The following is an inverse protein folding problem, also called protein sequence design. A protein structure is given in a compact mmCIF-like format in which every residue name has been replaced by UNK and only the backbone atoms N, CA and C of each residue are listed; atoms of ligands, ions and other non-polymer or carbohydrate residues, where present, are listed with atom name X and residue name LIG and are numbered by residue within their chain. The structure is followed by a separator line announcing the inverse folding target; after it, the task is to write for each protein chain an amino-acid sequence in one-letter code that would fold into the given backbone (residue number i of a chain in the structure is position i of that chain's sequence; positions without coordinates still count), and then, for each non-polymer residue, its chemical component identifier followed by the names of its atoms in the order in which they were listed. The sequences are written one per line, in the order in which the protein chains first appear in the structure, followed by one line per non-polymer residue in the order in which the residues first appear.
data_IF_284639975364
#
_entry.id   IF_284639975364
#
_cell.length_a   1.000
_cell.length_b   1.000
_cell.length_c   1.000
_cell.angle_alpha   90.00
_cell.angle_beta   90.00
_cell.angle_gamma   90.00
#
_symmetry.space_group_name_H-M   'P 1'
#
loop_
_entity.id
_entity.type
_entity.pdbx_description
1 polymer ?
#
# COMPACT_ATOMS: atom_id res chain seq x y z
N UNK A 1 -45.05 21.99 7.80
CA UNK A 1 -45.60 20.58 9.15
C UNK A 1 -44.44 21.12 10.43
N UNK A 2 -44.47 21.65 11.40
CA UNK A 2 -43.78 21.68 12.40
C UNK A 2 -43.83 19.98 13.32
N UNK A 3 -42.96 19.42 13.23
CA UNK A 3 -43.05 18.02 14.29
C UNK A 3 -42.88 18.74 15.71
N UNK A 4 -43.89 18.08 16.97
CA UNK A 4 -43.94 18.97 18.25
C UNK A 4 -43.36 18.33 18.82
N UNK A 5 -42.25 18.96 19.59
CA UNK A 5 -41.70 19.02 20.56
C UNK A 5 -42.01 18.12 21.66
N UNK A 6 -41.48 16.71 21.41
CA UNK A 6 -41.70 15.68 23.00
C UNK A 6 -40.63 16.02 23.83
N UNK A 7 -41.02 16.52 24.51
CA UNK A 7 -40.05 16.38 25.80
C UNK A 7 -39.24 15.84 26.40
N UNK A 8 -37.75 15.77 26.14
CA UNK A 8 -36.90 14.90 26.93
C UNK A 8 -36.23 13.28 25.76
N UNK A 9 -37.28 13.03 25.14
CA UNK A 9 -36.78 12.10 24.48
C UNK A 9 -36.27 12.12 22.64
N UNK A 10 -35.00 12.61 22.34
CA UNK A 10 -35.32 12.52 21.20
C UNK A 10 -35.70 11.26 20.23
N UNK A 11 -36.96 11.33 19.10
CA UNK A 11 -37.69 10.27 18.76
C UNK A 11 -36.31 9.54 17.43
N UNK A 12 -37.02 8.46 17.67
CA UNK A 12 -36.47 7.43 16.76
C UNK A 12 -35.48 8.66 15.40
N UNK A 13 -36.39 9.15 14.99
CA UNK A 13 -35.65 9.99 13.68
C UNK A 13 -34.93 10.91 13.92
N UNK A 14 -34.73 11.59 14.86
CA UNK A 14 -33.63 12.49 14.69
C UNK A 14 -32.18 11.59 15.54
N UNK A 15 -32.28 10.70 16.33
CA UNK A 15 -31.19 9.48 16.65
C UNK A 15 -30.89 8.78 15.23
N UNK A 16 -31.58 8.33 14.56
CA UNK A 16 -31.77 7.94 13.09
C UNK A 16 -30.52 8.55 12.46
N UNK A 17 -30.65 9.78 12.63
CA UNK A 17 -30.29 10.67 11.11
C UNK A 17 -28.80 11.12 12.20
N UNK A 18 -28.60 11.75 13.10
CA UNK A 18 -27.28 11.66 14.14
C UNK A 18 -26.59 10.12 13.84
N UNK A 19 -26.57 9.23 14.08
CA UNK A 19 -26.30 8.12 13.46
C UNK A 19 -25.70 7.96 12.17
N UNK A 20 -26.20 8.43 10.86
CA UNK A 20 -26.21 8.21 9.71
C UNK A 20 -25.37 9.08 9.29
N UNK A 21 -25.34 10.47 10.13
CA UNK A 21 -24.02 11.61 9.96
C UNK A 21 -23.12 11.46 10.10
N UNK A 22 -22.82 10.69 11.65
CA UNK A 22 -21.99 10.29 12.37
C UNK A 22 -21.40 9.27 12.41
N UNK A 23 -21.52 8.08 11.86
CA UNK A 23 -20.82 6.71 12.15
C UNK A 23 -19.52 6.65 11.15
N UNK A 24 -18.43 5.97 11.62
CA UNK A 24 -17.34 5.35 11.10
C UNK A 24 -17.45 4.24 10.51
N UNK A 25 -17.06 3.73 8.87
CA UNK A 25 -16.55 2.48 8.90
C UNK A 25 -15.32 2.22 9.48
N UNK A 26 -15.53 1.11 10.13
CA UNK A 26 -14.73 0.87 10.87
C UNK A 26 -13.52 -0.35 10.01
N UNK A 27 -12.41 -0.25 9.57
CA UNK A 27 -11.58 -0.72 8.90
C UNK A 27 -10.49 -2.00 8.99
N UNK A 28 -10.14 -2.99 8.90
CA UNK A 28 -9.34 -3.76 9.28
C UNK A 28 -7.80 -3.18 8.64
N UNK A 29 -6.83 -4.03 9.37
CA UNK A 29 -5.23 -3.54 9.08
C UNK A 29 -4.66 -3.85 7.23
N UNK A 30 -5.96 -4.48 6.58
CA UNK A 30 -5.72 -4.48 4.95
C UNK A 30 -6.50 -3.16 4.47
N UNK A 31 -7.18 -2.49 4.83
CA UNK A 31 -8.25 -1.41 5.01
C UNK A 31 -9.35 -1.74 4.04
N UNK A 32 -9.98 -3.59 4.46
CA UNK A 32 -11.24 -3.85 4.26
C UNK A 32 -12.31 -3.56 5.30
N UNK A 33 -13.60 -2.64 4.65
CA UNK A 33 -14.55 -2.91 5.79
C UNK A 33 -14.82 -3.67 6.60
N UNK A 34 -14.90 -3.48 7.79
CA UNK A 34 -15.03 -4.68 8.99
C UNK A 34 -16.51 -4.44 9.85
N UNK A 35 -16.46 -2.78 9.58
CA UNK A 35 -18.07 -2.50 10.66
C UNK A 35 -17.85 -1.44 10.72
N UNK A 36 -18.91 -1.02 11.78
CA UNK A 36 -19.08 0.31 11.62
C UNK A 36 -19.61 1.01 13.15
N UNK A 37 -18.95 1.79 13.45
CA UNK A 37 -18.89 2.11 14.66
C UNK A 37 -19.29 3.91 14.97
N UNK A 38 -19.47 4.66 16.44
CA UNK A 38 -19.96 5.66 16.11
C UNK A 38 -18.78 6.75 17.47
N UNK A 39 -18.33 7.39 16.82
CA UNK A 39 -17.09 8.03 18.01
C UNK A 39 -16.85 9.84 17.78
N UNK A 40 -17.97 10.06 18.63
CA UNK A 40 -18.68 11.03 19.09
C UNK A 40 -17.38 12.68 18.95
N UNK A 41 -16.23 12.59 19.59
CA UNK A 41 -15.50 13.60 19.36
C UNK A 41 -14.68 13.10 18.16
N UNK A 42 -14.75 12.08 17.64
CA UNK A 42 -14.17 12.12 15.80
C UNK A 42 -15.17 13.01 15.16
N UNK A 43 -16.41 13.01 15.04
CA UNK A 43 -17.26 13.37 14.57
C UNK A 43 -17.85 15.10 14.33
N UNK A 44 -16.63 15.65 15.31
CA UNK A 44 -16.59 17.02 15.25
C UNK A 44 -15.50 17.44 13.69
N UNK A 45 -14.83 16.67 13.46
CA UNK A 45 -13.55 17.13 12.24
C UNK A 45 -14.17 16.97 11.06
N UNK A 46 -14.42 18.34 10.26
CA UNK A 46 -15.01 18.33 8.99
C UNK A 46 -14.22 17.97 7.74
N UNK A 47 -15.23 17.54 6.95
CA UNK A 47 -14.67 17.16 5.29
C UNK A 47 -13.52 18.14 4.66
N UNK A 48 -12.74 16.98 4.36
CA UNK A 48 -11.82 18.45 2.58
C UNK A 48 -11.13 16.89 2.11
N UNK A 49 -11.14 17.15 1.06
CA UNK A 49 -11.09 15.93 -0.21
C UNK A 49 -9.51 15.77 -0.11
N UNK A 50 -8.84 16.47 0.47
CA UNK A 50 -7.17 16.78 0.88
C UNK A 50 -6.95 17.21 2.15
N UNK A 51 -7.22 15.98 3.25
CA UNK A 51 -7.11 16.18 4.73
C UNK A 51 -6.09 16.66 5.47
N UNK A 52 -5.57 17.20 6.42
CA UNK A 52 -4.30 17.08 7.53
C UNK A 52 -4.72 16.21 8.14
N UNK A 53 -5.80 15.34 8.31
CA UNK A 53 -5.41 14.04 9.30
C UNK A 53 -6.05 12.99 8.31
N UNK A 54 -5.51 12.01 8.86
CA UNK A 54 -6.04 10.86 8.57
C UNK A 54 -6.35 10.16 9.97
N UNK A 55 -7.41 8.90 9.72
CA UNK A 55 -8.34 8.20 10.69
C UNK A 55 -7.16 6.60 10.03
N UNK A 56 -6.84 5.70 10.64
CA UNK A 56 -6.85 4.22 11.07
C UNK A 56 -7.53 3.82 12.18
N UNK A 57 -7.30 2.38 12.11
CA UNK A 57 -7.97 1.41 13.31
C UNK A 57 -7.45 0.65 13.44
N UNK A 58 -6.93 0.35 15.10
CA UNK A 58 -6.67 -0.67 15.44
C UNK A 58 -7.62 -1.65 16.54
N UNK A 59 -7.95 -2.45 15.66
CA UNK A 59 -9.28 -3.11 16.05
C UNK A 59 -10.50 -2.21 16.10
N UNK A 60 -10.89 -1.73 17.33
CA UNK A 60 -12.02 -0.49 17.05
C UNK A 60 -11.60 0.56 17.85
N UNK A 61 -10.02 0.40 18.22
CA UNK A 61 -9.60 1.85 18.57
C UNK A 61 -9.31 2.68 17.55
N UNK A 62 -10.00 3.73 17.25
CA UNK A 62 -9.77 5.06 16.09
C UNK A 62 -8.37 6.22 16.48
N UNK A 63 -7.48 5.77 15.41
CA UNK A 63 -6.27 6.67 15.77
C UNK A 63 -6.30 7.73 14.50
N UNK A 64 -6.45 9.09 15.21
CA UNK A 64 -5.97 9.88 14.65
C UNK A 64 -4.86 10.78 14.35
N UNK A 65 -4.37 10.77 12.91
CA UNK A 65 -3.03 11.18 13.04
C UNK A 65 -3.19 12.80 12.13
N UNK A 66 -2.14 13.42 12.41
CA UNK A 66 -1.83 14.49 11.02
C UNK A 66 -0.80 13.84 9.98
N UNK A 67 -1.18 14.37 8.79
CA UNK A 67 -0.28 13.64 7.75
C UNK A 67 0.64 15.02 6.93
N UNK A 68 0.16 15.82 7.65
CA UNK A 68 1.08 17.52 7.61
C UNK A 68 1.43 18.36 8.44
N UNK A 69 2.55 19.29 8.27
CA UNK A 69 1.95 20.35 9.40
C UNK A 69 0.77 21.36 9.42
N UNK A 70 0.45 21.30 10.86
CA UNK A 70 -0.56 21.88 10.68
C UNK A 70 -0.24 23.45 11.54
N UNK A 71 -1.18 24.57 11.17
CA UNK A 71 -0.63 26.09 11.73
C UNK A 71 -1.28 26.14 13.29
N UNK A 72 -1.42 27.00 14.28
CA UNK A 72 -2.09 27.06 14.81
C UNK A 72 -3.53 28.18 14.93
N UNK A 73 -4.34 27.78 14.96
CA UNK A 73 -5.70 28.35 14.62
C UNK A 73 -6.15 27.28 13.10
N UNK A 74 -5.41 26.51 12.31
CA UNK A 74 -5.72 25.69 11.45
C UNK A 74 -6.82 24.59 11.69
N UNK A 75 -7.83 24.68 11.20
CA UNK A 75 -8.87 23.77 11.15
C UNK A 75 -8.34 22.03 11.01
N UNK A 76 -8.91 20.96 11.87
CA UNK A 76 -8.29 19.79 11.87
C UNK A 76 -9.24 18.85 10.58
N UNK A 77 -8.99 18.70 9.38
CA UNK A 77 -9.95 17.92 8.81
C UNK A 77 -9.22 16.42 8.46
N UNK A 78 -10.58 15.37 8.01
CA UNK A 78 -10.88 14.50 7.58
C UNK A 78 -11.28 14.02 6.35
N UNK A 79 -10.86 12.70 5.18
CA UNK A 79 -11.95 12.55 4.14
C UNK A 79 -12.56 11.54 5.00
N UNK A 80 -14.48 11.47 4.58
CA UNK A 80 -15.20 10.71 4.78
C UNK A 80 -15.97 10.08 4.00
N UNK A 81 -15.46 9.89 2.73
CA UNK A 81 -15.71 9.41 1.43
C UNK A 81 -14.12 8.77 1.21
N UNK A 82 -14.50 8.07 -0.03
CA UNK A 82 -13.11 7.11 -0.84
C UNK A 82 -12.89 8.78 -1.52
N UNK A 83 -12.16 9.03 -2.11
CA UNK A 83 -11.23 10.30 -2.58
C UNK A 83 -10.95 10.03 -4.30
N UNK A 84 -10.42 8.64 -4.49
CA UNK A 84 -10.12 7.97 -5.62
C UNK A 84 -11.57 7.86 -6.55
N UNK A 85 -12.27 8.97 -6.80
CA UNK A 85 -13.42 8.79 -7.82
C UNK A 85 -13.61 10.42 -8.11
N UNK A 86 -13.96 10.82 -9.42
CA UNK A 86 -14.73 12.51 -10.01
C UNK A 86 -15.19 13.17 -8.96
N UNK A 87 -14.92 14.38 -9.42
CA UNK A 87 -15.77 15.60 -8.25
C UNK A 87 -16.56 14.98 -8.39
N UNK A 88 -17.61 14.75 -9.68
CA UNK A 88 -18.45 14.74 -9.30
C UNK A 88 -19.35 14.20 -8.31
N UNK A 89 -18.83 12.64 -8.57
CA UNK A 89 -19.06 11.41 -7.49
C UNK A 89 -18.79 11.88 -6.05
N UNK A 90 -17.93 12.72 -5.75
CA UNK A 90 -17.54 12.99 -4.32
C UNK A 90 -18.57 14.06 -3.83
N UNK A 91 -18.63 15.13 -5.01
CA UNK A 91 -19.66 15.73 -4.60
C UNK A 91 -21.28 15.26 -4.18
N UNK A 92 -21.62 14.43 -4.96
CA UNK A 92 -22.96 13.30 -4.80
C UNK A 92 -23.11 12.53 -3.48
N UNK A 93 -21.81 12.13 -3.46
CA UNK A 93 -22.01 11.18 -2.26
C UNK A 93 -21.72 12.00 -0.63
N UNK A 94 -21.25 13.51 -0.77
CA UNK A 94 -20.88 14.22 -0.10
C UNK A 94 -22.57 14.50 0.52
N UNK A 95 -23.09 15.34 -0.68
CA UNK A 95 -24.88 16.18 -1.11
C UNK A 95 -25.22 14.51 -0.47
N UNK A 96 -25.31 13.03 -0.70
CA UNK A 96 -26.69 12.41 -0.17
C UNK A 96 -26.65 12.15 1.01
N UNK A 97 -25.03 12.07 2.08
CA UNK A 97 -24.84 11.50 2.96
C UNK A 97 -25.18 12.53 4.16
N UNK A 98 -24.06 13.91 3.62
CA UNK A 98 -23.66 14.87 4.76
C UNK A 98 -24.41 15.85 4.61
N UNK A 99 -25.35 16.16 3.28
CA UNK A 99 -26.19 17.09 3.18
C UNK A 99 -25.01 18.39 2.97
N UNK A 100 -23.98 18.32 2.36
CA UNK A 100 -23.08 19.76 1.90
C UNK A 100 -22.48 19.57 0.70
N UNK A 101 -21.92 20.57 0.18
CA UNK A 101 -21.34 20.73 -1.32
C UNK A 101 -19.97 21.05 -0.97
N UNK A 102 -18.57 20.30 -1.23
CA UNK A 102 -17.03 20.62 -0.64
C UNK A 102 -16.81 21.46 -1.87
N UNK A 103 -16.21 22.64 -0.99
CA UNK A 103 -15.29 23.78 -1.66
C UNK A 103 -13.82 23.52 -1.24
N UNK A 104 -13.52 22.47 -0.81
CA UNK A 104 -11.84 22.44 -1.23
C UNK A 104 -11.06 22.39 -2.37
N UNK A 105 -9.84 22.78 -1.99
CA UNK A 105 -9.19 23.08 -3.40
C UNK A 105 -8.68 21.70 -4.63
N UNK A 106 -9.23 20.98 -4.02
CA UNK A 106 -9.31 19.52 -5.19
C UNK A 106 -10.76 19.17 -5.78
N UNK A 107 -11.34 19.84 -4.99
CA UNK A 107 -12.42 20.46 -5.56
C UNK A 107 -12.94 21.73 -6.84
N UNK A 108 -12.09 22.60 -6.68
CA UNK A 108 -12.28 23.53 -6.96
C UNK A 108 -11.17 23.67 -8.42
N UNK A 109 -10.41 22.94 -8.53
CA UNK A 109 -9.27 22.65 -9.94
C UNK A 109 -9.53 21.43 -10.51
N UNK A 110 -10.44 20.49 -9.89
CA UNK A 110 -10.81 18.94 -10.51
C UNK A 110 -9.43 18.53 -11.78
N UNK A 111 -7.98 18.98 -11.82
CA UNK A 111 -7.41 18.77 -12.77
C UNK A 111 -7.08 17.05 -12.85
N UNK A 112 -7.58 16.17 -11.52
CA UNK A 112 -7.29 14.79 -11.39
C UNK A 112 -8.46 14.21 -12.09
N UNK A 113 -9.24 14.53 -12.55
CA UNK A 113 -10.65 13.71 -13.08
C UNK A 113 -10.72 13.61 -14.45
N UNK A 114 -9.83 14.26 -15.09
CA UNK A 114 -9.75 13.97 -16.40
C UNK A 114 -8.69 12.68 -16.64
N UNK A 115 -7.90 12.61 -15.65
CA UNK A 115 -6.47 11.20 -15.72
C UNK A 115 -7.63 10.22 -15.18
N UNK A 116 -8.56 10.14 -13.62
CA UNK A 116 -9.30 9.50 -13.52
C UNK A 116 -10.07 8.48 -14.50
N UNK A 117 -10.57 9.00 -15.47
CA UNK A 117 -11.37 8.86 -16.33
C UNK A 117 -10.57 8.35 -18.02
N UNK A 118 -9.24 8.86 -17.64
CA UNK A 118 -8.87 8.48 -18.84
C UNK A 118 -9.05 7.29 -20.04
N UNK A 119 -9.31 7.39 -20.64
CA UNK A 119 -8.57 5.99 -22.19
C UNK A 119 -10.80 6.43 -22.55
N UNK A 120 -10.84 4.72 -23.39
CA UNK A 120 -12.01 4.93 -24.14
C UNK A 120 -13.37 4.74 -23.27
N UNK A 121 -14.36 5.60 -23.51
CA UNK A 121 -15.72 5.85 -22.69
C UNK A 121 -16.16 4.75 -22.53
N UNK A 122 -16.64 4.10 -23.43
CA UNK A 122 -17.22 2.71 -23.23
C UNK A 122 -16.79 1.70 -22.80
N UNK A 123 -15.24 1.79 -22.49
CA UNK A 123 -14.70 0.77 -21.87
C UNK A 123 -14.75 0.88 -20.40
N UNK A 124 -14.21 1.93 -20.07
CA UNK A 124 -14.23 2.10 -18.99
C UNK A 124 -15.85 2.36 -18.13
N UNK A 125 -16.69 2.72 -18.83
CA UNK A 125 -18.19 2.49 -18.20
C UNK A 125 -18.18 0.64 -18.60
N UNK A 126 -17.89 -0.18 -18.87
CA UNK A 126 -18.00 -1.79 -18.72
C UNK A 126 -17.33 -2.05 -17.59
N UNK A 127 -15.92 -1.78 -17.67
CA UNK A 127 -15.48 -2.03 -16.12
C UNK A 127 -15.99 -1.70 -15.43
N UNK A 128 -16.46 -0.25 -15.07
CA UNK A 128 -17.19 0.50 -13.76
C UNK A 128 -18.52 -0.65 -13.32
N UNK A 129 -19.23 -0.38 -14.41
CA UNK A 129 -20.31 -1.68 -13.80
C UNK A 129 -19.89 -3.03 -13.64
N UNK A 130 -18.81 -3.68 -14.32
CA UNK A 130 -18.14 -4.61 -13.22
C UNK A 130 -17.34 -5.12 -12.47
N UNK A 131 -17.28 -3.67 -11.79
CA UNK A 131 -16.41 -3.60 -10.54
C UNK A 131 -17.33 -3.74 -9.24
N UNK A 132 -18.61 -2.60 -10.00
CA UNK A 132 -19.41 -2.32 -8.97
C UNK A 132 -20.27 -4.03 -8.19
N UNK A 133 -20.60 -4.97 -9.48
CA UNK A 133 -21.26 -5.60 -9.52
C UNK A 133 -20.13 -7.14 -8.13
N UNK A 134 -19.02 -6.52 -8.37
CA UNK A 134 -17.96 -7.70 -7.62
C UNK A 134 -18.69 -7.64 -6.09
N UNK A 135 -18.94 -8.72 -5.50
CA UNK A 135 -19.65 -8.83 -4.09
C UNK A 135 -18.19 -9.71 -3.65
N UNK A 136 -17.96 -9.42 -1.96
CA UNK A 136 -17.15 -10.41 -1.19
C UNK A 136 -17.06 -11.62 -1.64
N UNK A 137 -15.86 -12.50 -1.85
CA UNK A 137 -16.58 -14.15 -2.44
C UNK A 137 -16.36 -14.87 -0.68
N UNK A 138 -17.38 -15.75 -1.22
CA UNK A 138 -17.07 -16.84 -0.01
C UNK A 138 -16.65 -18.38 -0.24
N UNK A 139 -16.40 -18.34 -1.31
CA UNK A 139 -15.48 -19.94 -1.84
C UNK A 139 -14.23 -19.36 -2.63
N UNK A 140 -13.62 -20.52 -2.83
CA UNK A 140 -12.61 -20.45 -4.05
C UNK A 140 -13.22 -20.47 -5.39
N UNK A 141 -14.30 -20.98 -5.74
CA UNK A 141 -14.93 -21.16 -6.82
C UNK A 141 -15.58 -19.50 -7.37
N UNK A 142 -15.77 -18.97 -6.54
CA UNK A 142 -16.13 -17.57 -6.36
C UNK A 142 -15.14 -16.32 -6.72
N UNK A 143 -13.95 -16.69 -6.49
CA UNK A 143 -12.56 -16.34 -6.45
C UNK A 143 -11.93 -16.23 -7.94
N UNK A 144 -12.11 -17.79 -8.31
CA UNK A 144 -11.87 -18.43 -10.01
C UNK A 144 -12.73 -17.43 -10.73
N UNK A 145 -14.09 -17.58 -10.55
CA UNK A 145 -15.04 -16.36 -11.21
C UNK A 145 -14.87 -15.03 -11.58
N UNK A 146 -14.30 -14.44 -10.23
CA UNK A 146 -14.02 -13.49 -10.57
C UNK A 146 -12.70 -13.00 -10.89
N UNK A 147 -11.44 -13.73 -10.77
CA UNK A 147 -10.06 -13.77 -11.43
C UNK A 147 -10.40 -13.77 -13.19
N UNK A 148 -10.98 -14.85 -12.99
CA UNK A 148 -11.79 -14.91 -15.01
C UNK A 148 -12.24 -13.64 -15.66
N UNK A 149 -13.10 -13.41 -15.10
CA UNK A 149 -13.86 -11.93 -15.12
C UNK A 149 -12.82 -10.97 -15.31
N UNK A 150 -11.98 -10.17 -14.22
CA UNK A 150 -10.72 -9.93 -14.00
C UNK A 150 -10.01 -10.34 -15.52
N UNK A 151 -9.69 -11.19 -15.56
CA UNK A 151 -8.37 -11.04 -16.79
C UNK A 151 -9.22 -10.90 -17.93
N UNK A 152 -10.43 -11.20 -18.40
CA UNK A 152 -11.02 -10.90 -19.77
C UNK A 152 -11.33 -9.64 -19.88
N UNK A 153 -11.53 -9.08 -19.16
CA UNK A 153 -11.82 -7.48 -18.85
C UNK A 153 -10.94 -6.65 -19.15
N UNK A 154 -9.44 -7.11 -18.31
CA UNK A 154 -7.96 -6.80 -18.19
C UNK A 154 -7.52 -6.29 -19.53
N UNK A 155 -7.27 -7.77 -20.41
CA UNK A 155 -7.00 -8.14 -21.85
C UNK A 155 -7.79 -7.28 -22.82
N UNK A 156 -9.12 -7.61 -23.16
CA UNK A 156 -10.08 -6.66 -24.03
C UNK A 156 -9.68 -5.13 -24.12
N UNK A 157 -9.06 -4.97 -22.76
CA UNK A 157 -9.10 -3.22 -22.53
C UNK A 157 -7.79 -2.95 -22.69
N UNK A 158 -6.64 -3.93 -22.98
CA UNK A 158 -5.15 -3.33 -23.22
C UNK A 158 -4.58 -2.58 -24.47
N UNK A 159 -4.38 -1.39 -24.00
CA UNK A 159 -4.10 0.05 -25.02
C UNK A 159 -5.26 1.07 -24.97
N UNK A 160 -6.47 0.39 -24.42
CA UNK A 160 -7.66 0.98 -24.20
C UNK A 160 -8.20 1.91 -23.30
N UNK A 161 -7.39 1.23 -22.30
CA UNK A 161 -7.84 2.12 -20.95
C UNK A 161 -6.33 1.94 -20.33
N UNK A 162 -5.58 2.98 -19.71
CA UNK A 162 -4.52 3.46 -18.83
C UNK A 162 -4.97 2.80 -17.49
N UNK A 163 -3.76 2.11 -16.67
CA UNK A 163 -3.67 1.98 -15.66
C UNK A 163 -4.32 3.01 -14.35
N UNK A 164 -3.89 3.91 -14.72
CA UNK A 164 -4.19 5.68 -14.23
C UNK A 164 -5.59 5.75 -14.24
N UNK A 165 -6.67 5.50 -14.88
CA UNK A 165 -7.79 4.54 -15.07
C UNK A 165 -8.63 4.23 -13.33
N UNK A 166 -9.24 4.85 -13.02
CA UNK A 166 -10.00 4.55 -11.44
C UNK A 166 -10.49 2.90 -11.40
N UNK A 167 -11.20 2.70 -12.97
CA UNK A 167 -12.03 1.42 -12.84
C UNK A 167 -11.41 0.52 -13.13
N UNK A 168 -10.01 0.77 -14.20
CA UNK A 168 -8.68 -0.20 -14.40
C UNK A 168 -7.92 -0.58 -13.18
N UNK A 169 -8.01 0.48 -12.31
CA UNK A 169 -7.13 0.53 -11.23
C UNK A 169 -7.91 -0.43 -10.17
N UNK A 170 -9.24 -0.08 -9.86
CA UNK A 170 -9.94 -0.75 -8.98
C UNK A 170 -9.95 -2.18 -9.83
N UNK A 171 -10.19 -2.97 -11.11
CA UNK A 171 -10.09 -4.19 -11.52
C UNK A 171 -8.71 -4.75 -11.05
N UNK A 172 -7.50 -4.14 -11.56
CA UNK A 172 -6.66 -4.62 -11.16
C UNK A 172 -6.35 -5.01 -9.91
N UNK A 173 -7.16 -4.28 -8.33
CA UNK A 173 -6.35 -4.19 -7.39
C UNK A 173 -8.22 -5.33 -6.82
N UNK A 174 -8.71 -5.82 -7.93
CA UNK A 174 -9.71 -7.37 -7.53
C UNK A 174 -9.01 -8.52 -8.06
N UNK A 175 -8.10 -8.23 -9.27
CA UNK A 175 -7.33 -9.31 -9.81
C UNK A 175 -6.40 -9.58 -9.01
N UNK A 176 -5.79 -8.99 -8.20
CA UNK A 176 -4.74 -9.04 -7.34
C UNK A 176 -5.46 -9.57 -6.27
N UNK A 177 -6.33 -9.05 -5.45
CA UNK A 177 -7.11 -9.79 -4.60
C UNK A 177 -7.53 -11.52 -4.68
N UNK A 178 -8.19 -12.03 -5.90
CA UNK A 178 -8.38 -12.90 -6.22
C UNK A 178 -6.64 -13.87 -6.58
N UNK A 179 -6.10 -13.42 -7.26
CA UNK A 179 -4.86 -14.35 -7.04
C UNK A 179 -4.43 -14.59 -5.78
N UNK A 180 -4.30 -13.54 -4.55
CA UNK A 180 -4.15 -13.71 -3.47
C UNK A 180 -4.92 -14.72 -2.81
N UNK A 181 -5.98 -14.73 -2.91
CA UNK A 181 -6.91 -15.93 -2.22
C UNK A 181 -7.15 -16.98 -3.14
N UNK A 182 -6.30 -17.13 -4.00
CA UNK A 182 -6.14 -18.81 -5.35
C UNK A 182 -4.36 -19.18 -5.14
N UNK A 183 -3.83 -18.38 -4.16
CA UNK A 183 -2.43 -18.97 -4.38
C UNK A 183 -1.63 -18.35 -5.22
N UNK A 184 -1.98 -17.86 -6.54
CA UNK A 184 -0.96 -17.34 -7.42
C UNK A 184 -0.15 -16.21 -7.55
N UNK A 185 0.33 -15.87 -6.71
CA UNK A 185 1.52 -15.24 -6.31
C UNK A 185 1.84 -14.31 -7.27
N UNK A 186 2.71 -14.93 -8.34
CA UNK A 186 3.32 -14.27 -9.84
C UNK A 186 2.20 -13.73 -10.57
N UNK A 187 0.87 -14.15 -10.42
CA UNK A 187 0.10 -12.95 -11.34
C UNK A 187 -0.46 -12.33 -10.06
N UNK A 188 -0.47 -12.61 -8.85
CA UNK A 188 -0.78 -11.44 -7.80
C UNK A 188 0.57 -10.34 -7.87
N UNK A 189 1.67 -10.50 -7.67
CA UNK A 189 2.52 -9.28 -8.04
C UNK A 189 2.41 -8.51 -9.19
N UNK A 190 2.34 -9.56 -10.41
CA UNK A 190 2.58 -8.75 -11.79
C UNK A 190 1.07 -7.74 -11.42
N UNK A 191 -0.07 -8.10 -11.05
CA UNK A 191 -1.15 -7.07 -11.47
C UNK A 191 -1.03 -6.15 -9.80
N UNK A 192 -0.47 -6.05 -9.10
CA UNK A 192 -0.32 -5.31 -7.47
C UNK A 192 0.81 -4.66 -8.04
N UNK A 193 1.94 -4.66 -8.95
CA UNK A 193 3.11 -4.31 -9.42
C UNK A 193 2.71 -2.97 -10.14
N UNK A 194 1.62 -3.11 -11.19
CA UNK A 194 1.04 -2.16 -11.84
C UNK A 194 0.14 -0.89 -11.54
N UNK A 195 -0.69 -1.54 -10.16
CA UNK A 195 -1.52 -0.74 -8.80
C UNK A 195 -0.20 0.40 -8.63
N UNK A 196 0.60 0.52 -8.53
CA UNK A 196 1.96 1.37 -7.61
C UNK A 196 2.32 2.84 -8.17
N UNK A 197 2.01 3.00 -9.66
CA UNK A 197 2.09 4.06 -10.11
C UNK A 197 1.14 5.30 -9.89
N UNK A 198 -0.36 4.70 -10.03
CA UNK A 198 -1.45 4.81 -10.08
C UNK A 198 -1.61 5.43 -8.78
N UNK A 199 -1.29 4.59 -7.84
CA UNK A 199 -1.52 5.33 -6.30
C UNK A 199 -1.09 6.10 -5.85
N UNK A 200 0.02 5.95 -6.35
CA UNK A 200 1.35 7.61 -6.20
C UNK A 200 0.90 8.20 -6.58
N UNK A 201 0.20 8.54 -7.33
CA UNK A 201 -0.33 9.64 -8.29
C UNK A 201 -1.85 9.97 -7.34
N UNK A 202 -2.47 9.32 -7.03
CA UNK A 202 -3.95 9.61 -6.79
C UNK A 202 -3.92 10.29 -5.01
N UNK A 203 -2.71 9.42 -4.97
CA UNK A 203 -2.54 9.46 -2.83
C UNK A 203 -0.96 10.19 -2.59
N UNK A 204 -0.93 11.34 -3.25
CA UNK A 204 0.78 11.91 -2.70
C UNK A 204 0.56 11.99 -1.17
N UNK A 205 1.70 12.12 -0.73
CA UNK A 205 2.00 12.63 0.54
C UNK A 205 2.01 11.25 1.42
N UNK A 206 1.81 11.21 2.49
CA UNK A 206 1.44 10.46 4.02
C UNK A 206 -0.29 9.55 3.72
N UNK A 207 -0.64 8.84 3.06
CA UNK A 207 -2.10 8.22 2.43
C UNK A 207 -1.87 6.62 3.07
N UNK A 208 -2.65 6.37 3.95
CA UNK A 208 -2.90 5.39 4.31
C UNK A 208 -2.92 3.84 3.29
N UNK A 209 -3.99 4.65 2.33
CA UNK A 209 -4.28 3.33 1.37
C UNK A 209 -2.48 2.89 0.75
N UNK A 210 -2.16 3.86 0.05
CA UNK A 210 -1.06 3.71 -0.54
C UNK A 210 -0.27 2.93 0.38
N UNK A 211 0.10 3.33 1.50
CA UNK A 211 1.13 2.57 2.19
C UNK A 211 0.75 1.09 2.24
N UNK A 212 -0.35 0.88 2.77
CA UNK A 212 -0.96 -0.58 2.75
C UNK A 212 -0.63 -1.30 1.49
N UNK A 213 -0.92 -0.66 0.12
CA UNK A 213 -0.83 -0.99 -0.97
C UNK A 213 0.54 -1.57 -1.44
N UNK A 214 2.06 -0.88 -1.05
CA UNK A 214 2.80 -0.94 -0.98
C UNK A 214 3.49 -1.99 0.10
N UNK A 215 2.62 -1.98 0.92
CA UNK A 215 3.17 -3.39 1.88
C UNK A 215 2.96 -4.62 1.33
N UNK A 216 1.56 -4.93 0.67
CA UNK A 216 1.26 -6.17 0.33
C UNK A 216 2.16 -6.17 -0.73
N UNK A 217 2.53 -5.44 -2.04
CA UNK A 217 3.57 -6.04 -3.17
C UNK A 217 4.81 -6.04 -2.74
N UNK A 218 5.14 -4.90 -1.35
CA UNK A 218 6.61 -5.69 -1.31
C UNK A 218 6.32 -7.52 -0.23
N UNK A 219 5.23 -7.73 0.28
CA UNK A 219 4.68 -9.38 1.03
C UNK A 219 4.87 -10.19 -0.33
N UNK A 220 4.51 -9.68 -1.60
CA UNK A 220 4.66 -10.43 -2.59
C UNK A 220 5.74 -10.39 -3.10
N UNK A 221 6.41 -9.49 -3.13
CA UNK A 221 8.02 -9.57 -3.40
C UNK A 221 9.12 -10.12 -2.72
N UNK A 222 8.78 -10.29 -1.57
CA UNK A 222 9.56 -11.05 -0.51
C UNK A 222 9.04 -12.69 -0.41
N UNK A 223 7.83 -13.00 -0.76
CA UNK A 223 7.80 -14.38 -0.69
C UNK A 223 8.32 -14.75 -2.23
N UNK A 224 8.26 -14.51 -2.54
CA UNK A 224 9.14 -14.80 -4.32
C UNK A 224 10.39 -14.56 -4.27
N UNK A 225 11.14 -14.42 -3.01
CA UNK A 225 12.47 -14.12 -2.86
C UNK A 225 13.25 -12.83 -3.55
N UNK A 226 12.44 -12.06 -4.02
CA UNK A 226 12.91 -11.11 -4.12
C UNK A 226 12.97 -9.66 -3.75
N UNK A 227 14.18 -10.29 -2.70
CA UNK A 227 14.34 -9.59 -1.38
C UNK A 227 15.09 -7.89 -1.55
N UNK A 228 15.72 -7.46 -2.94
CA UNK A 228 16.16 -6.33 -2.94
C UNK A 228 14.91 -5.25 -3.82
N UNK A 229 13.98 -6.00 -3.97
CA UNK A 229 13.05 -4.83 -4.14
C UNK A 229 11.89 -5.07 -3.42
N UNK A 230 11.66 -6.25 -2.84
CA UNK A 230 11.08 -5.90 -1.35
C UNK A 230 11.15 -5.20 -0.33
N UNK A 231 12.54 -5.00 0.09
CA UNK A 231 13.33 -3.73 1.03
C UNK A 231 13.15 -2.52 0.37
N UNK A 232 13.09 -2.29 -0.86
CA UNK A 232 12.91 -1.04 -1.34
C UNK A 232 11.71 -0.66 -1.53
N UNK A 233 10.66 -1.57 -1.77
CA UNK A 233 9.41 -1.41 -1.67
C UNK A 233 8.76 -1.12 -0.07
N UNK A 234 8.98 -1.99 0.61
CA UNK A 234 8.63 -1.84 2.21
C UNK A 234 9.39 -0.61 2.93
N UNK A 235 10.33 -0.76 2.43
CA UNK A 235 11.01 0.79 2.75
C UNK A 235 10.01 1.97 2.55
N UNK A 236 9.46 2.26 1.01
CA UNK A 236 8.48 3.21 1.31
C UNK A 236 7.38 3.29 1.58
N UNK A 237 7.14 2.10 2.01
CA UNK A 237 5.89 1.63 3.15
C UNK A 237 5.88 2.36 4.40
N UNK A 238 7.10 1.96 5.23
CA UNK A 238 7.79 1.98 6.19
C UNK A 238 7.61 4.00 6.86
N UNK A 239 8.09 4.50 5.22
CA UNK A 239 7.91 5.87 5.46
C UNK A 239 6.89 6.56 5.51
N UNK A 240 5.94 5.98 4.73
CA UNK A 240 4.41 6.24 5.19
C UNK A 240 3.63 6.10 6.51
N UNK A 241 3.56 4.73 6.61
CA UNK A 241 3.43 4.13 7.79
C UNK A 241 3.48 4.79 9.45
N UNK A 242 4.48 5.04 9.34
CA UNK A 242 5.30 6.19 10.19
C UNK A 242 4.42 7.28 10.72
N UNK A 243 3.85 7.56 9.43
CA UNK A 243 3.13 8.78 9.90
C UNK A 243 1.47 8.68 10.11
N UNK A 244 1.22 7.79 9.07
CA UNK A 244 -0.22 6.99 9.39
C UNK A 244 -0.69 6.43 9.94
N UNK A 245 -0.13 5.32 10.38
CA UNK A 245 -0.17 4.40 11.53
C UNK A 245 0.68 4.53 12.92
N UNK A 246 1.62 4.92 13.18
CA UNK A 246 2.59 5.11 14.08
C UNK A 246 3.23 4.15 14.08
N UNK A 247 4.78 3.83 15.26
CA UNK A 247 5.02 2.65 15.70
C UNK A 247 4.70 1.81 16.55
N UNK A 248 3.07 2.26 16.91
CA UNK A 248 2.44 0.60 18.15
C UNK A 248 1.19 0.01 17.14
N UNK A 249 1.33 0.56 16.30
CA UNK A 249 0.51 0.26 15.32
C UNK A 249 0.75 -1.51 14.78
N UNK A 250 0.03 -2.35 15.16
CA UNK A 250 0.23 -3.90 14.85
C UNK A 250 0.37 -3.96 13.42
N UNK A 251 -0.26 -3.09 12.37
CA UNK A 251 0.48 -3.34 11.12
C UNK A 251 2.23 -2.84 10.46
N UNK A 252 2.45 -1.75 11.42
CA UNK A 252 3.83 -1.32 11.53
C UNK A 252 4.72 -2.11 11.78
N UNK A 253 4.51 -3.10 13.06
CA UNK A 253 5.35 -4.31 13.08
C UNK A 253 5.47 -4.61 12.20
N UNK A 254 4.24 -5.52 11.69
CA UNK A 254 4.15 -6.45 10.63
C UNK A 254 5.43 -6.23 9.92
N UNK A 255 5.02 -4.82 9.25
CA UNK A 255 6.29 -4.03 8.26
C UNK A 255 7.80 -4.56 8.72
N UNK A 256 7.76 -3.42 9.56
CA UNK A 256 9.11 -3.57 10.24
C UNK A 256 9.52 -5.29 10.44
N UNK A 257 8.95 -5.89 11.32
CA UNK A 257 9.29 -7.79 10.95
C UNK A 257 10.11 -7.99 9.55
N UNK A 258 9.08 -7.77 8.65
CA UNK A 258 9.22 -8.56 6.81
C UNK A 258 10.39 -7.56 6.33
N UNK A 259 10.81 -6.18 6.58
CA UNK A 259 11.62 -5.21 6.51
C UNK A 259 13.31 -5.99 6.72
N UNK A 260 13.10 -6.13 8.64
CA UNK A 260 14.39 -6.51 8.92
C UNK A 260 14.71 -7.92 8.62
N UNK A 261 13.94 -8.84 8.45
CA UNK A 261 14.34 -10.22 7.93
C UNK A 261 15.04 -9.72 6.01
N UNK A 262 14.42 -9.34 5.16
CA UNK A 262 14.75 -8.59 4.06
C UNK A 262 16.02 -8.19 4.32
N UNK A 263 16.68 -7.15 5.42
CA UNK A 263 17.96 -6.69 5.46
C UNK A 263 19.26 -7.49 5.93
N UNK A 264 18.34 -8.55 7.18
CA UNK A 264 18.90 -9.85 7.16
C UNK A 264 19.46 -10.36 6.05
N UNK A 265 18.88 -11.34 5.34
CA UNK A 265 18.74 -11.77 4.08
C UNK A 265 19.91 -11.27 3.53
N UNK A 266 19.58 -9.94 2.99
CA UNK A 266 20.85 -9.66 2.07
C UNK A 266 22.23 -9.35 2.87
N UNK A 267 21.97 -8.71 4.08
CA UNK A 267 23.49 -8.26 4.63
C UNK A 267 24.03 -9.78 4.72
N UNK A 268 23.63 -10.98 5.12
CA UNK A 268 24.33 -12.42 5.03
C UNK A 268 24.83 -12.62 3.60
N UNK A 269 24.35 -12.37 2.13
CA UNK A 269 24.28 -12.76 1.31
C UNK A 269 25.61 -12.16 0.80
N UNK A 270 25.53 -10.87 1.40
CA UNK A 270 26.78 -9.69 0.33
C UNK A 270 27.83 -10.60 1.97
N UNK A 271 28.24 -10.67 2.76
CA UNK A 271 29.33 -10.58 4.05
C UNK A 271 29.55 -12.52 3.45
N UNK A 272 28.73 -13.36 2.53
CA UNK A 272 29.25 -14.82 2.02
C UNK A 272 30.30 -14.23 0.90
N UNK A 273 29.68 -13.51 0.04
CA UNK A 273 30.09 -12.96 -0.86
C UNK A 273 31.34 -12.37 -0.91
N UNK A 274 31.28 -11.58 -0.12
CA UNK A 274 33.10 -11.01 0.53
C UNK A 274 34.11 -12.10 0.75
N UNK A 275 33.63 -12.75 1.85
CA UNK A 275 34.83 -14.10 2.34
C UNK A 275 34.72 -14.72 1.00
N UNK A 276 33.81 -15.24 -0.04
CA UNK A 276 34.17 -16.30 -1.11
C UNK A 276 34.59 -15.66 -1.84
N UNK A 277 34.55 -14.99 -3.02
CA UNK A 277 34.68 -13.94 -3.48
C UNK A 277 35.91 -13.25 -3.55
N UNK A 278 35.54 -12.09 -2.62
CA UNK A 278 36.34 -10.91 -2.45
C UNK A 278 37.52 -11.21 -1.54
N UNK A 279 37.41 -11.73 -1.22
CA UNK A 279 38.97 -12.05 0.23
C UNK A 279 39.97 -12.93 -0.85
N UNK A 280 39.15 -13.97 -1.30
CA UNK A 280 40.11 -14.83 -2.01
C UNK A 280 40.88 -13.86 -3.04
N UNK A 281 40.46 -13.42 -3.84
CA UNK A 281 41.06 -12.39 -5.05
C UNK A 281 41.58 -11.34 -4.74
N UNK A 282 41.55 -10.91 -3.52
CA UNK A 282 42.49 -9.91 -2.59
C UNK A 282 43.75 -10.34 -2.09
N UNK A 283 43.74 -11.82 -1.66
CA UNK A 283 44.92 -12.76 -1.49
C UNK A 283 45.49 -13.37 -2.18
N UNK A 284 45.06 -13.28 -3.88
CA UNK A 284 45.34 -14.18 -4.86
C UNK A 284 46.53 -13.26 -5.74
N UNK A 285 48.00 -13.30 -5.06
CA UNK A 285 48.94 -12.68 -5.58
C UNK A 285 49.84 -13.78 -5.95
N UNK A 286 49.11 -15.19 -6.22
CA UNK A 286 49.40 -16.64 -6.66
C UNK A 286 48.48 -17.07 -8.07
N UNK A 287 49.11 -17.99 -8.95
CA UNK A 287 48.72 -18.14 -10.23
C UNK A 287 47.74 -19.32 -10.19
N UNK A 288 46.70 -19.11 -10.87
CA UNK A 288 45.41 -20.62 -10.90
C UNK A 288 45.69 -21.08 -12.23
N UNK A 289 45.51 -22.77 -12.18
CA UNK A 289 45.56 -23.29 -13.47
C UNK A 289 44.06 -23.96 -12.77
N UNK A 290 43.04 -23.20 -13.87
CA UNK A 290 41.64 -23.79 -13.97
C UNK A 290 40.94 -24.91 -14.13
N UNK A 291 39.93 -25.02 -13.70
CA UNK A 291 38.88 -26.30 -13.63
C UNK A 291 37.58 -26.00 -14.23
N UNK A 292 36.75 -26.44 -15.26
CA UNK A 292 35.82 -25.76 -16.14
C UNK A 292 34.15 -26.63 -16.15
N UNK A 293 34.17 -27.06 -14.82
CA UNK A 293 33.08 -27.53 -14.70
C UNK A 293 31.72 -27.24 -14.00
N UNK A 294 32.21 -25.69 -13.15
CA UNK A 294 30.95 -25.19 -12.01
C UNK A 294 30.66 -24.57 -13.04
N UNK A 295 30.53 -24.23 -14.42
CA UNK A 295 29.79 -22.87 -15.19
C UNK A 295 28.80 -22.79 -15.39
N UNK A 296 27.72 -23.47 -14.84
CA UNK A 296 26.16 -23.50 -14.89
C UNK A 296 25.22 -22.69 -13.78
N UNK A 297 25.19 -23.56 -12.45
CA UNK A 297 24.75 -23.59 -11.22
C UNK A 297 25.83 -22.24 -10.64
N UNK A 298 26.75 -22.48 -10.75
CA UNK A 298 27.43 -20.79 -10.23
C UNK A 298 27.28 -19.53 -11.38
N UNK A 299 26.86 -20.03 -12.64
CA UNK A 299 26.09 -18.68 -13.54
C UNK A 299 25.12 -17.99 -12.68
N UNK A 300 24.03 -18.51 -12.58
CA UNK A 300 22.54 -18.77 -12.01
C UNK A 300 22.88 -17.96 -10.62
N UNK A 301 23.66 -17.89 -9.67
CA UNK A 301 24.31 -17.58 -8.44
C UNK A 301 25.32 -16.77 -8.37
N UNK A 302 25.83 -16.36 -9.51
CA UNK A 302 26.59 -15.07 -9.90
C UNK A 302 25.82 -13.69 -10.66
N UNK A 303 24.79 -14.23 -11.41
CA UNK A 303 23.70 -13.13 -11.71
C UNK A 303 22.90 -12.89 -10.48
N UNK A 304 22.50 -13.56 -9.75
CA UNK A 304 21.98 -13.30 -8.45
C UNK A 304 22.87 -12.67 -7.22
N UNK A 305 23.50 -12.96 -7.65
CA UNK A 305 24.67 -12.06 -6.51
C UNK A 305 25.24 -10.69 -7.84
N UNK A 306 25.56 -10.39 -8.48
CA UNK A 306 25.78 -9.50 -9.30
C UNK A 306 24.58 -7.71 -9.28
N UNK A 307 23.52 -9.28 -9.58
CA UNK A 307 22.06 -8.61 -9.34
C UNK A 307 21.83 -7.36 -8.27
N UNK A 308 22.12 -8.57 -7.10
CA UNK A 308 22.14 -7.67 -5.44
C UNK A 308 23.77 -6.90 -5.07
N UNK A 309 24.89 -6.98 -5.72
CA UNK A 309 25.81 -6.13 -5.84
C UNK A 309 25.66 -4.72 -6.66
N UNK A 310 25.03 -5.13 -8.28
CA UNK A 310 24.23 -3.82 -8.62
C UNK A 310 23.35 -2.93 -7.83
N UNK A 311 22.58 -3.47 -6.93
CA UNK A 311 21.11 -2.83 -6.02
C UNK A 311 22.51 -2.02 -4.93
N UNK A 312 23.37 -2.73 -4.26
CA UNK A 312 23.95 -2.44 -3.28
C UNK A 312 24.93 -0.98 -4.14
N UNK A 313 24.82 -1.35 -4.75
CA UNK A 313 26.58 0.02 -5.46
C UNK A 313 25.21 0.86 -5.83
N UNK A 314 24.25 0.97 -6.10
CA UNK A 314 23.16 2.13 -6.42
C UNK A 314 22.67 2.46 -5.69
N UNK A 315 22.19 1.74 -4.23
CA UNK A 315 21.75 2.25 -3.19
C UNK A 315 22.72 2.91 -2.53
N UNK A 316 24.12 2.89 -1.94
CA UNK A 316 24.56 3.27 -1.51
C UNK A 316 25.27 4.81 -2.64
N UNK A 317 24.98 5.10 -3.89
CA UNK A 317 25.17 6.12 -5.09
C UNK A 317 24.24 6.88 -4.31
N UNK A 318 23.19 6.45 -4.19
CA UNK A 318 21.49 7.49 -3.78
C UNK A 318 21.40 7.95 -2.47
N UNK A 319 22.34 7.30 -1.43
CA UNK A 319 22.60 7.92 0.10
C UNK A 319 23.94 9.00 0.06
N UNK A 320 24.19 9.09 -0.88
CA UNK A 320 25.73 10.11 -0.60
C UNK A 320 24.94 11.33 -1.06
N UNK A 321 23.96 11.45 -2.20
CA UNK A 321 23.10 12.63 -2.76
C UNK A 321 22.42 13.78 -1.67
N UNK A 322 21.95 13.25 -0.11
CA UNK A 322 20.91 13.93 0.27
C UNK A 322 21.36 13.41 2.23
N UNK A 323 22.37 13.99 2.51
CA UNK A 323 22.57 13.82 3.90
C UNK A 323 23.46 14.38 4.42
N UNK A 324 24.58 14.98 5.35
CA UNK A 324 25.72 15.44 5.72
C UNK A 324 25.89 14.08 6.81
N UNK A 325 27.60 14.04 6.22
CA UNK A 325 28.08 12.70 7.38
C UNK A 325 28.09 13.03 8.48
N UNK A 326 28.10 12.38 9.80
CA UNK A 326 29.02 12.03 10.33
C UNK A 326 29.00 10.69 11.88
N UNK A 327 27.51 10.09 12.34
CA UNK A 327 27.10 9.84 13.27
C UNK A 327 27.14 7.83 13.04
N UNK A 328 26.68 7.33 12.78
CA UNK A 328 26.49 5.82 11.63
C UNK A 328 27.64 4.89 11.78
N UNK A 329 28.66 5.21 12.52
CA UNK A 329 30.43 4.55 12.45
C UNK A 329 29.72 4.01 14.49
N UNK A 330 28.85 2.80 14.77
CA UNK A 330 28.80 1.92 15.99
C UNK A 330 27.77 1.20 16.77
N UNK A 331 26.98 0.50 15.70
CA UNK A 331 26.74 -0.81 15.37
C UNK A 331 27.11 -2.20 15.26
N UNK A 332 28.25 -2.61 15.48
CA UNK A 332 28.82 -3.81 15.48
C UNK A 332 28.15 -4.81 16.42
N UNK A 333 26.66 -5.54 16.25
CA UNK A 333 26.34 -6.56 16.52
C UNK A 333 27.02 -7.62 15.88
N UNK A 334 27.39 -8.67 17.60
CA UNK A 334 28.10 -9.93 17.69
C UNK A 334 27.90 -11.03 16.81
N UNK A 335 28.20 -11.48 16.30
CA UNK A 335 28.37 -12.50 15.06
C UNK A 335 28.05 -13.57 15.51
N UNK A 336 27.91 -13.88 17.08
CA UNK A 336 27.89 -15.32 17.60
C UNK A 336 26.50 -15.43 18.07
N UNK A 337 25.50 -14.98 18.15
CA UNK A 337 24.32 -15.20 18.47
C UNK A 337 22.97 -15.63 17.56
N UNK A 338 23.23 -16.06 16.74
CA UNK A 338 22.01 -16.38 15.70
C UNK A 338 21.86 -18.17 15.31
N UNK A 339 20.94 -18.66 15.53
CA UNK A 339 20.60 -19.67 15.44
C UNK A 339 20.49 -20.20 13.89
N UNK A 340 21.09 -20.97 13.15
CA UNK A 340 20.78 -22.08 12.57
C UNK A 340 19.38 -22.28 12.50
N UNK A 341 18.41 -21.81 11.66
CA UNK A 341 17.42 -22.13 11.94
C UNK A 341 17.04 -22.30 10.24
N UNK A 342 16.93 -23.77 9.83
CA UNK A 342 15.45 -23.84 8.62
C UNK A 342 13.92 -23.52 8.71
N UNK A 343 13.51 -22.33 8.13
CA UNK A 343 12.43 -22.41 8.63
C UNK A 343 11.08 -23.02 7.62
N UNK A 344 10.70 -24.07 8.15
CA UNK A 344 9.46 -24.75 7.82
C UNK A 344 8.20 -23.39 7.72
N UNK A 345 7.60 -23.15 6.49
CA UNK A 345 6.35 -22.59 6.03
C UNK A 345 5.15 -22.72 6.93
N UNK A 346 4.31 -21.63 7.66
CA UNK A 346 3.14 -21.74 7.99
C UNK A 346 2.90 -20.19 7.52
#
# INVERSE_FOLDING_TARGET
MGFPNDSGNPGFFPLFLQVTCNCFTISNGEMQDVGVGLYPSMSLLNHSCDPNCVIVFEGYQLLLRSVREIQIGEELTISYIESLVPTSERQKQLMRQYCFECDCLLCQNQEKDAEKLAGEEHAWKEVKDAVNEVRYPKSKEEWEQILARCQNLLSSNTGRLPDTNIYQLKMLDCAMDACINLESWEEALYYGSRTLGPYRLYYPGFHPLRAVQLMRVGKLQYSQDMFPQALETLKQAYNIMKVTHGADHSLMQALMEIKEQCEAVLYRAYALYRTVIIMPLLDSDVPHHANRNAGLLEKEKEEKIKTIIKWFIISKSRRDENTPSEELRKESLDISLLPCLSVKYF
#
